data_IF_966166429876
#
_entry.id   IF_966166429876
#
_cell.length_a   1.000
_cell.length_b   1.000
_cell.length_c   1.000
_cell.angle_alpha   90.00
_cell.angle_beta   90.00
_cell.angle_gamma   90.00
#
_symmetry.space_group_name_H-M   'P 1'
#
loop_
_entity.id
_entity.type
_entity.pdbx_description
1 polymer ?
#
# COMPACT_ATOMS: atom_id res chain seq x y z
N UNK A 1 -21.20 -50.85 15.95
CA UNK A 1 -20.15 -51.00 15.04
C UNK A 1 -19.41 -49.71 15.31
N UNK A 2 -18.17 -49.61 15.73
CA UNK A 2 -17.83 -48.80 16.50
C UNK A 2 -17.35 -48.02 15.19
N UNK A 3 -17.84 -46.36 15.21
CA UNK A 3 -17.62 -45.61 14.31
C UNK A 3 -16.18 -45.43 14.71
N UNK A 4 -15.45 -45.16 13.72
CA UNK A 4 -14.37 -45.33 12.96
C UNK A 4 -14.19 -43.35 13.19
N UNK A 5 -13.83 -42.57 14.35
CA UNK A 5 -13.99 -41.29 14.51
C UNK A 5 -12.94 -40.62 13.53
N UNK A 6 -13.23 -39.69 12.32
CA UNK A 6 -12.66 -39.20 11.39
C UNK A 6 -11.30 -38.54 11.50
N UNK A 7 -10.32 -38.79 11.16
CA UNK A 7 -9.55 -38.37 12.01
C UNK A 7 -8.97 -37.12 10.75
N UNK A 8 -9.13 -36.00 11.53
CA UNK A 8 -8.34 -35.19 10.37
C UNK A 8 -6.84 -34.82 10.19
N UNK A 9 -6.71 -34.66 9.01
CA UNK A 9 -5.15 -34.84 8.65
C UNK A 9 -4.70 -33.07 8.82
N UNK A 10 -3.58 -33.33 9.33
CA UNK A 10 -2.94 -31.98 9.94
C UNK A 10 -1.67 -31.55 9.07
N UNK A 11 -1.79 -30.55 8.07
CA UNK A 11 -0.62 -30.16 6.88
C UNK A 11 -0.18 -29.28 7.37
N UNK A 12 0.89 -28.82 7.13
CA UNK A 12 1.63 -27.14 7.42
C UNK A 12 2.03 -27.07 6.48
N UNK A 13 1.56 -25.73 5.93
CA UNK A 13 1.74 -24.84 4.45
C UNK A 13 2.84 -23.82 4.90
N UNK A 14 4.19 -24.28 4.63
CA UNK A 14 5.30 -23.27 4.78
C UNK A 14 5.66 -23.71 6.16
N UNK A 15 6.91 -22.74 6.70
CA UNK A 15 6.87 -21.64 5.96
C UNK A 15 7.36 -21.00 4.95
N UNK A 16 8.37 -22.39 3.92
CA UNK A 16 8.90 -22.07 2.70
C UNK A 16 7.95 -22.65 1.44
N UNK A 17 7.55 -22.23 1.19
CA UNK A 17 6.40 -22.51 0.21
C UNK A 17 6.22 -21.50 -1.12
N UNK A 18 6.41 -21.21 -2.37
CA UNK A 18 6.15 -20.72 -3.25
C UNK A 18 4.65 -19.54 -3.06
N UNK A 19 3.41 -19.91 -3.06
CA UNK A 19 2.75 -19.55 -2.88
C UNK A 19 2.40 -18.93 -1.57
N UNK A 20 3.72 -18.78 -0.70
CA UNK A 20 3.12 -17.96 0.74
C UNK A 20 3.52 -16.93 0.27
N UNK A 21 4.52 -16.60 -0.66
CA UNK A 21 4.49 -15.02 -0.44
C UNK A 21 6.03 -14.67 0.31
N UNK A 22 6.59 -14.92 0.84
CA UNK A 22 7.21 -14.55 2.15
C UNK A 22 7.27 -16.15 3.10
N UNK A 23 6.99 -15.75 4.43
CA UNK A 23 7.24 -16.10 5.45
C UNK A 23 5.77 -16.60 5.93
N UNK A 24 4.74 -17.09 5.79
CA UNK A 24 3.73 -18.08 6.26
C UNK A 24 3.55 -19.51 6.50
N UNK A 25 3.37 -19.24 7.94
CA UNK A 25 3.04 -20.85 8.62
C UNK A 25 1.60 -21.19 8.63
N UNK A 26 1.19 -21.85 7.82
CA UNK A 26 -0.63 -21.87 7.36
C UNK A 26 -0.73 -23.37 8.21
N UNK A 27 -1.59 -23.79 9.45
CA UNK A 27 -1.66 -25.08 9.81
C UNK A 27 -3.04 -25.25 9.17
N UNK A 28 -3.59 -26.44 8.60
CA UNK A 28 -4.37 -26.81 8.14
C UNK A 28 -5.24 -27.67 8.50
N UNK A 29 -6.18 -28.04 9.06
CA UNK A 29 -6.80 -29.17 9.14
C UNK A 29 -7.69 -29.36 8.10
N UNK A 30 -7.58 -30.95 7.84
CA UNK A 30 -7.49 -31.37 5.94
C UNK A 30 -9.39 -32.91 6.49
N UNK A 31 -10.29 -32.51 6.13
CA UNK A 31 -11.17 -33.72 5.78
C UNK A 31 -10.97 -34.43 4.40
N UNK A 32 -10.27 -34.79 3.95
CA UNK A 32 -9.85 -34.94 2.93
C UNK A 32 -8.93 -34.15 1.89
N UNK A 33 -9.63 -33.40 0.74
CA UNK A 33 -9.27 -32.74 0.49
C UNK A 33 -9.86 -31.10 0.67
N UNK A 34 -10.65 -31.08 1.70
CA UNK A 34 -11.45 -29.98 1.89
C UNK A 34 -10.99 -29.36 3.27
N UNK A 35 -10.92 -27.73 3.49
CA UNK A 35 -10.09 -27.79 4.66
C UNK A 35 -11.48 -27.04 5.62
N UNK A 36 -11.25 -27.80 6.69
CA UNK A 36 -12.20 -27.52 7.95
C UNK A 36 -11.59 -26.76 8.87
N UNK A 37 -10.24 -26.43 9.15
CA UNK A 37 -9.71 -25.12 9.98
C UNK A 37 -8.38 -24.83 9.51
N UNK A 38 -8.17 -23.79 8.97
CA UNK A 38 -6.60 -23.05 8.46
C UNK A 38 -6.35 -21.76 10.07
N UNK A 39 -4.87 -22.33 10.59
CA UNK A 39 -4.13 -21.76 11.30
C UNK A 39 -3.56 -20.90 11.13
N UNK A 40 -3.48 -19.80 10.68
CA UNK A 40 -2.05 -18.27 10.18
C UNK A 40 -0.98 -18.37 11.07
N UNK A 41 -0.02 -19.01 11.41
CA UNK A 41 1.16 -18.59 12.17
C UNK A 41 1.73 -17.44 11.79
N UNK A 42 1.43 -16.31 12.37
CA UNK A 42 2.24 -14.78 11.80
C UNK A 42 3.12 -15.06 12.88
N UNK A 43 4.51 -13.59 13.24
CA UNK A 43 5.27 -13.19 14.15
C UNK A 43 6.48 -13.84 13.25
N UNK A 44 7.16 -14.88 12.00
CA UNK A 44 8.46 -14.79 11.79
C UNK A 44 8.94 -13.75 11.07
N UNK A 45 8.30 -12.48 10.47
CA UNK A 45 8.83 -11.57 10.28
C UNK A 45 9.11 -10.30 11.17
N UNK A 46 8.80 -10.37 12.38
CA UNK A 46 8.24 -9.45 13.41
C UNK A 46 10.15 -8.98 13.32
N UNK A 47 9.99 -7.87 14.28
CA UNK A 47 11.48 -6.62 14.22
C UNK A 47 11.20 -5.83 15.22
N UNK A 48 9.97 -6.08 15.65
CA UNK A 48 9.84 -5.06 17.04
C UNK A 48 9.55 -3.15 16.43
N UNK A 49 9.26 -3.04 15.16
CA UNK A 49 9.53 -2.06 14.80
C UNK A 49 8.85 -0.45 15.31
N UNK A 50 7.58 -0.65 15.93
CA UNK A 50 6.91 0.04 16.44
C UNK A 50 7.50 0.35 17.81
N UNK A 51 8.76 -0.45 18.45
CA UNK A 51 9.21 -0.34 19.66
C UNK A 51 10.51 0.42 19.07
N UNK A 52 10.68 0.48 17.98
CA UNK A 52 12.27 0.92 17.39
C UNK A 52 11.46 2.58 16.94
N UNK A 53 10.51 2.94 16.83
CA UNK A 53 10.06 4.06 16.25
C UNK A 53 9.88 4.93 17.69
N UNK A 54 9.67 4.17 18.87
CA UNK A 54 9.55 5.03 20.28
C UNK A 54 10.88 5.39 20.53
N UNK A 55 11.89 5.13 19.94
CA UNK A 55 13.53 5.10 19.96
C UNK A 55 14.43 6.14 19.55
N UNK A 56 13.35 6.34 18.29
CA UNK A 56 13.91 7.32 17.29
C UNK A 56 13.06 8.63 16.93
N UNK A 57 13.73 9.80 15.89
CA UNK A 57 12.87 10.98 15.91
C UNK A 57 12.26 10.73 14.82
N UNK A 58 11.07 11.58 14.77
CA UNK A 58 10.16 11.51 13.59
C UNK A 58 10.71 11.32 11.98
N UNK A 59 12.20 11.62 11.93
CA UNK A 59 12.81 12.10 10.65
C UNK A 59 13.41 10.84 10.77
N UNK A 60 13.99 10.03 11.78
CA UNK A 60 14.72 8.25 11.76
C UNK A 60 13.33 7.46 12.00
N UNK A 61 11.96 7.85 12.55
CA UNK A 61 11.41 6.68 12.38
C UNK A 61 10.24 6.64 11.13
N UNK A 62 10.83 7.11 9.98
CA UNK A 62 10.18 7.51 8.35
C UNK A 62 10.58 6.27 7.79
N UNK A 63 11.63 6.03 7.93
CA UNK A 63 12.74 4.57 6.98
C UNK A 63 12.09 3.86 7.71
N UNK A 64 11.36 3.18 8.75
CA UNK A 64 10.29 2.10 9.03
C UNK A 64 9.41 1.57 8.23
N UNK A 65 8.46 3.00 8.04
CA UNK A 65 7.05 2.91 7.13
C UNK A 65 7.42 1.95 5.46
N UNK A 66 8.53 2.92 5.24
CA UNK A 66 9.05 2.36 3.71
C UNK A 66 9.53 0.78 3.47
N UNK A 67 9.38 0.25 4.97
CA UNK A 67 9.89 -1.35 5.39
C UNK A 67 9.27 -2.44 5.45
N UNK A 68 7.34 -1.69 5.80
CA UNK A 68 6.30 -2.83 6.51
C UNK A 68 5.70 -3.00 4.75
N UNK A 69 5.50 -2.25 4.07
CA UNK A 69 5.09 -2.63 2.60
C UNK A 69 5.96 -2.39 1.54
N UNK A 70 7.10 -3.20 1.63
CA UNK A 70 7.89 -3.11 0.25
C UNK A 70 7.20 -2.78 -0.42
N UNK A 71 6.39 -3.06 -1.45
CA UNK A 71 5.38 -2.94 -2.48
C UNK A 71 5.41 -1.32 -3.06
N UNK A 72 4.60 -1.09 -1.55
CA UNK A 72 3.89 0.47 -1.51
C UNK A 72 4.81 1.24 -0.70
N UNK A 73 6.11 1.93 -0.77
CA UNK A 73 6.89 2.35 0.20
C UNK A 73 5.94 3.34 0.31
N UNK A 74 5.92 4.34 -0.73
CA UNK A 74 5.88 5.94 -0.51
C UNK A 74 4.27 6.13 -0.09
N UNK A 75 3.18 5.30 -0.07
CA UNK A 75 1.81 5.27 0.62
C UNK A 75 1.96 5.05 2.07
N UNK A 76 2.79 4.07 2.42
CA UNK A 76 3.02 4.14 3.71
C UNK A 76 3.53 5.31 4.25
N UNK A 77 5.25 6.22 3.84
CA UNK A 77 5.15 7.55 4.22
C UNK A 77 4.41 8.17 4.03
N UNK A 78 3.81 7.96 3.28
CA UNK A 78 2.12 9.19 3.41
C UNK A 78 1.72 9.21 4.44
N UNK A 79 1.45 8.29 4.87
CA UNK A 79 0.05 7.81 6.45
C UNK A 79 0.93 8.66 7.59
N UNK A 80 2.07 8.61 7.61
CA UNK A 80 3.03 8.50 8.81
C UNK A 80 3.17 10.13 8.69
N UNK A 81 3.52 10.86 7.25
CA UNK A 81 3.77 12.09 7.41
C UNK A 81 2.37 13.19 7.34
N UNK A 82 0.95 12.34 7.21
CA UNK A 82 -0.16 12.97 7.42
C UNK A 82 -0.31 12.82 8.71
N UNK A 83 -0.23 12.05 9.36
CA UNK A 83 -0.25 11.73 11.29
C UNK A 83 0.30 13.08 11.79
N UNK A 84 1.46 12.97 11.25
CA UNK A 84 2.49 13.89 12.04
C UNK A 84 2.03 15.50 11.52
N UNK A 85 1.86 16.09 10.06
CA UNK A 85 1.24 17.12 10.09
C UNK A 85 -0.01 17.46 10.54
N UNK A 86 -0.79 16.39 11.05
CA UNK A 86 -2.30 16.60 11.53
C UNK A 86 -1.87 17.09 12.90
N UNK A 87 -0.74 16.22 13.78
CA UNK A 87 -0.60 16.99 15.21
C UNK A 87 0.38 18.12 14.92
N UNK A 88 0.70 18.72 13.80
CA UNK A 88 1.79 20.04 14.28
C UNK A 88 0.59 20.75 13.49
N UNK A 89 -0.51 20.88 13.14
CA UNK A 89 -1.72 21.85 12.47
C UNK A 89 -1.12 22.56 11.05
N UNK A 90 -0.46 21.63 10.24
CA UNK A 90 0.14 22.38 9.01
C UNK A 90 -0.27 22.17 7.37
N UNK A 91 -0.35 22.69 6.59
CA UNK A 91 -1.04 22.53 5.51
C UNK A 91 0.38 22.25 4.26
N UNK A 92 0.37 21.25 3.61
CA UNK A 92 1.55 21.46 3.02
C UNK A 92 1.15 21.78 1.39
N UNK A 93 2.33 22.29 0.33
CA UNK A 93 1.99 23.42 -0.40
C UNK A 93 1.08 22.69 -1.80
N UNK A 94 0.41 23.05 -2.29
CA UNK A 94 -0.05 22.65 -3.46
C UNK A 94 0.83 21.32 -4.52
N UNK A 95 1.77 21.96 -5.17
CA UNK A 95 3.15 21.88 -5.48
C UNK A 95 2.95 20.46 -5.06
N UNK A 96 3.69 20.31 -3.58
CA UNK A 96 4.41 19.05 -2.69
C UNK A 96 2.53 17.98 -2.69
N UNK A 97 1.31 18.17 -2.21
CA UNK A 97 0.21 17.66 -2.44
C UNK A 97 0.22 17.04 -3.95
N UNK A 98 0.69 17.55 -4.90
CA UNK A 98 0.48 16.91 -5.93
C UNK A 98 1.65 16.00 -6.79
N UNK A 99 2.79 16.01 -6.13
CA UNK A 99 3.76 15.63 -6.09
C UNK A 99 3.45 14.03 -5.45
N UNK A 100 3.17 14.13 -4.68
CA UNK A 100 2.55 12.98 -3.64
C UNK A 100 1.50 12.05 -3.75
N UNK A 101 0.40 12.73 -4.28
CA UNK A 101 -0.89 11.75 -5.29
C UNK A 101 0.16 11.32 -6.25
N UNK A 102 0.74 11.78 -6.74
CA UNK A 102 1.29 11.30 -8.24
C UNK A 102 1.91 9.79 -8.12
N UNK A 103 2.91 9.85 -6.79
CA UNK A 103 3.48 8.87 -6.50
C UNK A 103 3.21 7.81 -5.58
N UNK A 104 1.50 8.37 -5.52
CA UNK A 104 0.38 7.37 -4.38
C UNK A 104 -0.09 6.12 -5.32
N UNK A 105 -0.33 6.99 -6.42
CA UNK A 105 -1.28 6.64 -7.53
C UNK A 105 -0.04 5.77 -7.91
N UNK A 106 1.25 6.00 -8.40
CA UNK A 106 2.65 4.91 -8.82
C UNK A 106 2.70 3.84 -8.11
N UNK A 107 2.63 4.19 -6.80
CA UNK A 107 2.51 3.39 -5.90
C UNK A 107 1.30 1.97 -5.79
N UNK A 108 0.66 2.39 -6.09
CA UNK A 108 -0.69 1.88 -6.71
C UNK A 108 -0.76 1.07 -7.69
N UNK A 109 -0.50 1.52 -8.73
CA UNK A 109 0.21 0.66 -10.13
C UNK A 109 1.43 -0.55 -9.52
N UNK A 110 2.32 -0.11 -8.98
CA UNK A 110 3.41 -0.85 -8.12
C UNK A 110 2.69 -1.92 -7.43
N UNK A 111 2.13 -2.19 -7.03
CA UNK A 111 0.87 -3.00 -5.81
C UNK A 111 0.48 -3.94 -6.56
N UNK A 112 -0.21 -3.13 -7.25
CA UNK A 112 -1.70 -3.81 -8.23
C UNK A 112 -0.87 -4.99 -9.28
N UNK A 113 0.07 -4.51 -9.84
CA UNK A 113 0.35 -5.44 -10.78
C UNK A 113 1.38 -6.37 -10.14
N UNK A 114 2.30 -6.22 -9.03
CA UNK A 114 2.72 -6.99 -8.45
C UNK A 114 1.57 -8.10 -7.90
N UNK A 115 0.82 -7.75 -6.91
CA UNK A 115 -0.30 -8.61 -6.65
C UNK A 115 -1.07 -9.73 -8.10
N UNK A 116 -1.90 -8.59 -9.02
CA UNK A 116 -2.56 -9.71 -10.00
C UNK A 116 -1.71 -10.19 -11.11
N UNK A 117 -0.67 -10.35 -11.03
CA UNK A 117 0.68 -11.24 -11.82
C UNK A 117 1.06 -12.37 -10.83
N UNK A 118 1.06 -12.22 -9.43
CA UNK A 118 1.86 -12.84 -8.48
C UNK A 118 0.34 -13.62 -8.24
N UNK A 119 -0.64 -13.55 -8.06
CA UNK A 119 -1.73 -14.09 -7.82
C UNK A 119 -2.07 -14.85 -8.98
N UNK A 120 -1.69 -14.91 -10.52
CA UNK A 120 -1.92 -15.06 -11.53
C UNK A 120 -1.12 -16.43 -11.57
N UNK A 121 0.40 -16.34 -11.33
CA UNK A 121 1.12 -17.18 -11.23
C UNK A 121 1.45 -18.45 -9.92
N UNK A 122 0.08 -17.82 -9.05
CA UNK A 122 0.22 -18.59 -7.95
C UNK A 122 -0.78 -19.99 -8.54
N UNK A 123 -2.01 -19.51 -9.14
CA UNK A 123 -3.01 -20.20 -10.28
C UNK A 123 -2.42 -21.13 -11.23
N UNK A 124 -0.90 -20.75 -12.07
CA UNK A 124 -0.22 -21.52 -12.74
C UNK A 124 -0.25 -20.78 -14.03
N UNK A 125 -0.20 -19.29 -14.19
CA UNK A 125 -0.36 -18.53 -14.98
C UNK A 125 1.35 -17.91 -14.81
N UNK A 126 2.51 -18.67 -15.73
CA UNK A 126 3.77 -18.43 -15.91
C UNK A 126 4.01 -16.85 -16.59
N UNK A 127 3.34 -16.23 -17.76
CA UNK A 127 3.73 -15.11 -18.69
C UNK A 127 3.14 -14.00 -17.90
N UNK A 128 1.91 -13.71 -17.43
CA UNK A 128 2.11 -12.31 -16.69
C UNK A 128 2.79 -11.56 -15.83
N UNK A 129 3.47 -12.21 -14.94
CA UNK A 129 4.50 -11.89 -14.08
C UNK A 129 5.71 -10.99 -14.60
N UNK A 130 6.30 -11.54 -16.19
CA UNK A 130 6.91 -11.74 -16.90
C UNK A 130 6.96 -10.14 -17.67
N UNK A 131 5.26 -9.75 -18.06
CA UNK A 131 5.36 -8.82 -18.34
C UNK A 131 5.17 -7.23 -17.55
N UNK A 132 4.44 -7.99 -16.04
CA UNK A 132 3.74 -6.74 -15.01
C UNK A 132 5.15 -6.63 -14.76
N UNK A 133 6.30 -7.69 -14.75
CA UNK A 133 7.91 -6.91 -13.96
C UNK A 133 8.13 -6.38 -14.78
N UNK A 134 8.49 -5.94 -16.39
CA UNK A 134 8.88 -5.33 -17.03
C UNK A 134 8.60 -3.60 -16.90
N UNK A 135 7.26 -3.75 -16.78
CA UNK A 135 6.40 -2.40 -16.40
C UNK A 135 6.75 -1.78 -15.04
N UNK A 136 7.07 -2.89 -14.22
CA UNK A 136 7.87 -2.25 -12.83
C UNK A 136 8.43 -1.97 -12.86
N UNK A 137 9.66 -2.24 -13.57
CA UNK A 137 11.00 -1.70 -13.68
C UNK A 137 11.12 -0.59 -14.18
N UNK A 138 10.04 -0.03 -15.20
CA UNK A 138 9.99 1.44 -15.72
C UNK A 138 9.40 2.48 -14.69
N UNK A 139 8.76 1.93 -13.63
CA UNK A 139 8.08 2.65 -12.21
C UNK A 139 9.31 2.64 -11.45
N UNK A 140 10.13 1.96 -11.39
CA UNK A 140 11.28 2.05 -10.08
C UNK A 140 11.98 2.93 -11.06
N UNK A 141 12.46 2.52 -12.13
CA UNK A 141 13.33 4.13 -12.85
C UNK A 141 13.12 5.42 -12.21
N UNK A 142 11.56 5.78 -12.08
CA UNK A 142 10.89 6.99 -11.61
C UNK A 142 11.57 7.17 -10.25
N UNK A 143 11.29 5.94 -9.49
CA UNK A 143 11.72 6.21 -8.03
C UNK A 143 13.00 6.64 -7.80
N UNK A 144 13.93 6.08 -8.29
CA UNK A 144 15.42 6.19 -8.78
C UNK A 144 15.67 7.54 -9.40
N UNK A 145 14.92 8.30 -10.03
CA UNK A 145 14.85 9.67 -10.87
C UNK A 145 14.76 10.24 -10.12
N UNK A 146 13.52 10.64 -9.24
CA UNK A 146 13.04 10.86 -7.72
C UNK A 146 13.88 11.18 -6.17
N UNK A 147 14.25 9.79 -6.07
CA UNK A 147 14.54 9.73 -5.12
C UNK A 147 16.12 9.31 -4.20
N UNK A 148 16.75 9.01 -5.88
CA UNK A 148 18.07 8.00 -5.95
C UNK A 148 18.09 6.38 -5.35
N UNK A 149 16.50 6.17 -4.96
CA UNK A 149 16.88 4.43 -5.00
C UNK A 149 15.55 4.34 -5.30
N UNK A 150 15.56 2.72 -5.79
CA UNK A 150 14.57 1.99 -6.59
C UNK A 150 13.33 1.66 -5.48
N UNK A 151 13.23 1.42 -4.34
CA UNK A 151 12.33 0.63 -3.77
C UNK A 151 11.85 1.44 -1.97
N UNK A 152 13.04 1.81 -1.58
CA UNK A 152 12.78 2.67 -0.31
C UNK A 152 13.54 3.92 -0.21
N UNK A 153 12.53 4.51 -0.59
CA UNK A 153 12.48 5.82 -1.23
C UNK A 153 12.90 7.03 -0.34
N UNK A 154 12.79 6.87 0.90
CA UNK A 154 12.55 7.89 1.88
C UNK A 154 12.55 9.40 1.50
N UNK A 155 11.36 9.48 0.83
CA UNK A 155 10.77 10.90 -0.27
C UNK A 155 9.95 11.76 0.79
N UNK A 156 9.05 10.88 0.82
CA UNK A 156 7.81 12.20 1.59
C UNK A 156 8.08 12.34 3.22
N UNK A 157 8.32 13.75 3.58
CA UNK A 157 8.66 14.08 4.92
C UNK A 157 7.61 14.61 5.39
N UNK A 158 7.80 15.16 6.02
CA UNK A 158 6.80 15.79 7.35
C UNK A 158 7.57 17.01 6.67
N UNK A 159 6.22 17.54 6.23
CA UNK A 159 5.96 19.15 5.67
C UNK A 159 6.06 19.03 3.97
N UNK A 160 6.09 18.16 3.59
CA UNK A 160 5.96 17.89 2.11
C UNK A 160 6.77 17.19 1.47
N UNK A 161 7.97 17.18 0.33
CA UNK A 161 8.22 16.36 -0.38
C UNK A 161 9.87 16.74 -0.16
N UNK A 162 10.79 15.81 -0.02
CA UNK A 162 12.30 15.82 -0.02
C UNK A 162 12.99 16.89 -0.87
N UNK A 163 12.94 16.50 -2.26
CA UNK A 163 13.37 17.16 -3.40
C UNK A 163 12.51 17.28 -4.30
N UNK A 164 12.82 18.03 -5.37
CA UNK A 164 12.10 18.42 -6.92
C UNK A 164 11.83 17.81 -7.39
N UNK A 165 10.61 17.14 -8.62
CA UNK A 165 10.91 16.23 -9.70
C UNK A 165 12.02 17.57 -10.92
N UNK A 166 12.30 16.25 -10.91
CA UNK A 166 13.40 17.02 -12.88
C UNK A 166 12.54 17.14 -13.45
N UNK A 167 12.24 17.99 -14.47
CA UNK A 167 11.08 18.33 -15.08
C UNK A 167 11.13 17.29 -16.54
N UNK A 168 12.41 16.91 -17.24
CA UNK A 168 12.24 15.69 -17.45
C UNK A 168 11.44 14.48 -17.29
N UNK A 169 11.82 13.94 -16.28
CA UNK A 169 10.74 13.01 -15.34
C UNK A 169 8.92 13.22 -15.94
N UNK A 170 8.89 14.49 -15.53
CA UNK A 170 7.11 14.52 -15.76
C UNK A 170 6.65 14.04 -17.16
N UNK A 171 7.75 14.43 -18.16
CA UNK A 171 7.44 14.07 -19.42
C UNK A 171 7.79 12.65 -19.95
N UNK A 172 9.01 11.85 -19.15
CA UNK A 172 8.61 10.91 -19.27
C UNK A 172 7.44 9.87 -18.53
N UNK A 173 6.90 10.09 -17.43
CA UNK A 173 5.70 9.71 -16.62
C UNK A 173 4.45 9.88 -17.71
N UNK A 174 4.24 10.90 -18.71
CA UNK A 174 3.39 11.13 -19.55
C UNK A 174 3.30 10.24 -20.74
N UNK A 175 4.49 10.32 -21.15
CA UNK A 175 4.72 8.89 -22.01
C UNK A 175 4.54 7.47 -22.03
N UNK A 176 4.38 7.15 -20.39
CA UNK A 176 4.48 6.33 -19.74
C UNK A 176 2.96 5.47 -19.76
N UNK A 177 2.28 7.07 -19.95
CA UNK A 177 0.61 6.10 -19.33
C UNK A 177 -0.42 5.68 -20.67
N UNK A 178 0.16 6.13 -21.64
CA UNK A 178 -0.57 5.40 -22.89
C UNK A 178 -0.12 3.89 -23.24
N UNK A 179 0.95 3.68 -23.28
CA UNK A 179 1.41 2.52 -23.08
C UNK A 179 1.13 1.05 -22.28
N UNK A 180 0.84 2.03 -20.99
CA UNK A 180 0.38 1.06 -20.25
C UNK A 180 -0.87 0.90 -20.51
N UNK A 181 -1.89 1.25 -20.77
CA UNK A 181 -3.32 1.11 -20.83
C UNK A 181 -3.13 -0.07 -21.66
N UNK A 182 -2.26 -0.03 -22.95
CA UNK A 182 -1.80 -1.08 -23.59
C UNK A 182 -1.68 -3.04 -23.07
N UNK A 183 -0.99 -2.58 -21.82
CA UNK A 183 -0.27 -3.66 -21.31
C UNK A 183 -1.27 -4.07 -20.52
N UNK A 184 -2.33 -3.26 -19.77
CA UNK A 184 -3.37 -3.57 -19.16
C UNK A 184 -4.24 -4.20 -19.97
N UNK A 185 -5.01 -3.94 -20.85
CA UNK A 185 -5.66 -4.73 -21.94
C UNK A 185 -4.84 -6.12 -22.60
N UNK A 186 -3.94 -6.38 -22.70
CA UNK A 186 -2.92 -7.33 -23.10
C UNK A 186 -3.34 -8.48 -21.99
N UNK A 187 -3.27 -8.03 -20.64
CA UNK A 187 -3.04 -8.81 -18.94
C UNK A 187 -4.85 -9.55 -19.10
N UNK A 188 -5.64 -8.10 -19.52
CA UNK A 188 -7.10 -8.59 -19.60
C UNK A 188 -7.63 -9.51 -20.41
N UNK A 189 -7.11 -9.41 -21.66
CA UNK A 189 -7.16 -10.17 -22.66
C UNK A 189 -6.66 -11.73 -22.78
N UNK A 190 -5.77 -12.02 -21.53
CA UNK A 190 -4.93 -13.59 -21.59
C UNK A 190 -5.78 -13.63 -20.01
N UNK A 191 -6.07 -13.11 -19.30
CA UNK A 191 -6.88 -13.42 -17.79
C UNK A 191 -8.30 -13.60 -17.79
N UNK A 192 -9.27 -12.24 -18.29
CA UNK A 192 -10.24 -12.00 -18.10
C UNK A 192 -11.09 -13.11 -18.31
N UNK A 193 -10.46 -13.30 -19.81
CA UNK A 193 -11.84 -14.30 -21.12
C UNK A 193 -11.30 -15.67 -20.38
N UNK A 194 -10.03 -15.90 -19.81
CA UNK A 194 -9.68 -17.12 -19.55
C UNK A 194 -10.83 -18.26 -18.93
N UNK A 195 -11.49 -19.12 -19.18
CA UNK A 195 -11.90 -20.14 -18.62
C UNK A 195 -11.52 -20.65 -17.94
N UNK A 196 -10.25 -21.26 -17.37
CA UNK A 196 -9.15 -21.89 -16.43
C UNK A 196 -9.07 -20.94 -14.86
N UNK A 197 -9.24 -20.00 -15.82
CA UNK A 197 -8.66 -18.13 -14.86
C UNK A 197 -9.95 -18.07 -13.60
N UNK A 198 -11.31 -18.08 -14.54
CA UNK A 198 -12.32 -18.16 -14.11
C UNK A 198 -12.66 -19.29 -12.98
N UNK A 199 -12.77 -20.31 -13.66
CA UNK A 199 -13.00 -22.13 -12.48
C UNK A 199 -12.39 -22.02 -11.42
N UNK A 200 -10.74 -20.97 -11.30
CA UNK A 200 -10.17 -21.08 -10.15
C UNK A 200 -10.11 -19.91 -9.29
N UNK A 201 -11.18 -18.93 -9.85
CA UNK A 201 -11.40 -17.56 -9.01
C UNK A 201 -13.01 -17.52 -8.82
N UNK A 202 -14.08 -18.19 -9.34
CA UNK A 202 -15.33 -17.50 -9.28
C UNK A 202 -15.53 -18.47 -8.26
N UNK A 203 -17.01 -18.03 -7.61
CA UNK A 203 -17.14 -18.38 -6.20
C UNK A 203 -16.33 -18.97 -4.89
N UNK A 204 -15.05 -18.62 -5.15
CA UNK A 204 -13.51 -18.64 -4.24
C UNK A 204 -13.61 -17.71 -3.30
N UNK A 205 -13.58 -18.25 -1.90
CA UNK A 205 -13.67 -16.89 -0.82
C UNK A 205 -14.42 -16.09 -0.78
N UNK A 206 -15.61 -16.25 -0.80
CA UNK A 206 -17.04 -15.68 -1.23
C UNK A 206 -17.28 -14.54 0.23
N UNK A 207 -17.34 -13.73 -0.06
CA UNK A 207 -17.74 -12.75 1.43
C UNK A 207 -18.64 -12.05 1.41
N UNK A 208 -19.41 -12.00 2.04
CA UNK A 208 -21.28 -11.03 2.08
C UNK A 208 -20.49 -9.18 2.78
N UNK A 209 -21.49 -8.42 2.33
CA UNK A 209 -20.80 -6.80 3.09
C UNK A 209 -20.96 -6.78 4.23
N UNK A 210 -21.64 -7.33 4.96
CA UNK A 210 -21.75 -7.73 6.50
C UNK A 210 -20.51 -7.74 6.92
N UNK A 211 -20.15 -9.09 6.43
CA UNK A 211 -19.35 -9.82 6.89
C UNK A 211 -17.78 -9.45 6.99
N UNK A 212 -17.49 -8.61 6.01
CA UNK A 212 -16.79 -7.78 5.33
C UNK A 212 -16.53 -6.50 6.71
N UNK A 213 -17.37 -5.90 6.97
CA UNK A 213 -17.83 -5.00 7.74
C UNK A 213 -16.95 -5.44 9.74
N UNK A 214 -17.90 -6.58 9.68
CA UNK A 214 -17.48 -6.88 10.77
C UNK A 214 -16.16 -7.76 11.59
N UNK A 215 -15.45 -7.93 10.10
CA UNK A 215 -13.80 -8.71 9.97
C UNK A 215 -13.01 -7.37 10.32
N UNK A 216 -13.72 -6.18 9.93
CA UNK A 216 -12.51 -4.87 9.87
C UNK A 216 -11.96 -4.80 8.19
N UNK A 217 -12.50 -5.75 7.68
CA UNK A 217 -11.60 -5.60 6.21
C UNK A 217 -11.86 -4.11 5.50
N UNK A 218 -11.61 -3.56 4.14
CA UNK A 218 -10.92 -2.56 3.91
C UNK A 218 -10.48 -2.67 2.29
N UNK A 219 -10.71 -1.29 1.46
CA UNK A 219 -9.80 -1.97 0.14
C UNK A 219 -10.58 -2.26 -1.04
N UNK A 220 -9.64 -3.24 -1.51
CA UNK A 220 -10.71 -4.16 -2.65
C UNK A 220 -11.19 -5.13 -2.08
N UNK A 221 -11.22 -5.70 -0.67
CA UNK A 221 -12.19 -6.31 -0.35
C UNK A 221 -13.33 -6.22 -0.08
N UNK A 222 -13.43 -5.01 0.37
CA UNK A 222 -14.42 -4.34 0.83
C UNK A 222 -15.59 -4.20 -0.72
N UNK A 223 -14.52 -3.50 -1.47
CA UNK A 223 -15.33 -3.06 -2.44
C UNK A 223 -15.16 -4.34 -3.63
N UNK A 224 -15.14 -5.03 -3.46
CA UNK A 224 -15.37 -6.75 -4.15
C UNK A 224 -16.79 -7.68 -3.88
N UNK A 225 -17.10 -7.15 -2.59
CA UNK A 225 -17.82 -7.47 -1.75
C UNK A 225 -19.74 -6.81 -1.66
N UNK A 226 -18.89 -5.26 -3.14
CA UNK A 226 -20.13 -4.51 -3.01
C UNK A 226 -20.53 -3.00 -2.36
N UNK A 227 -19.72 -3.15 -1.35
CA UNK A 227 -19.47 -1.39 -0.76
C UNK A 227 -18.65 -0.28 -1.22
N UNK A 228 -19.31 0.55 -1.59
CA UNK A 228 -18.89 1.67 -2.19
C UNK A 228 -17.77 2.38 -1.33
N UNK A 229 -17.00 2.05 -0.92
CA UNK A 229 -15.96 2.88 0.38
C UNK A 229 -14.53 2.94 0.05
N UNK A 230 -14.06 4.16 -0.76
CA UNK A 230 -12.90 4.45 -0.63
C UNK A 230 -12.32 6.09 0.23
N UNK A 231 -11.09 5.71 1.02
CA UNK A 231 -10.72 7.41 1.29
C UNK A 231 -11.09 7.83 1.18
N UNK A 232 -10.13 8.33 0.01
CA UNK A 232 -9.66 9.15 -1.31
C UNK A 232 -11.14 10.06 -1.84
N UNK A 233 -12.43 9.45 -1.50
CA UNK A 233 -13.69 10.04 -2.07
C UNK A 233 -14.33 10.27 -0.59
N UNK A 234 -14.23 9.51 0.12
CA UNK A 234 -15.29 9.12 1.26
C UNK A 234 -14.68 10.56 2.23
N UNK A 235 -13.57 10.23 2.53
CA UNK A 235 -12.37 11.05 3.80
C UNK A 235 -11.34 11.81 2.96
N UNK A 236 -11.57 12.83 2.14
CA UNK A 236 -10.46 13.13 1.12
C UNK A 236 -9.49 13.52 1.84
N UNK A 237 -8.00 13.37 1.48
CA UNK A 237 -6.78 14.08 1.71
C UNK A 237 -5.93 14.30 0.40
N UNK A 238 -5.14 15.35 0.89
CA UNK A 238 -4.67 16.62 -0.52
C UNK A 238 -5.20 16.71 -1.23
N UNK A 239 -4.74 16.71 -2.29
CA UNK A 239 -5.64 16.70 -3.63
C UNK A 239 -6.55 16.44 -4.20
N UNK A 240 -6.64 15.20 -3.49
CA UNK A 240 -7.89 13.80 -4.36
C UNK A 240 -9.15 14.83 -4.48
N UNK A 241 -9.83 15.58 -3.78
CA UNK A 241 -11.08 15.94 -3.90
C UNK A 241 -10.99 16.22 -5.34
N UNK A 242 -10.12 17.36 -5.91
CA UNK A 242 -9.91 17.95 -7.35
C UNK A 242 -10.17 17.04 -8.54
N UNK A 243 -9.62 15.72 -8.16
CA UNK A 243 -9.31 14.26 -9.35
C UNK A 243 -10.84 14.17 -9.22
N UNK A 244 -11.06 13.93 -10.95
CA UNK A 244 -11.85 13.04 -11.30
C UNK A 244 -11.47 11.44 -11.67
N UNK A 245 -12.37 10.38 -10.87
CA UNK A 245 -11.92 9.14 -10.85
C UNK A 245 -12.82 8.31 -10.91
N UNK A 246 -13.45 7.18 -11.03
CA UNK A 246 -14.32 6.17 -10.78
C UNK A 246 -13.89 5.12 -9.71
N UNK A 247 -14.92 4.79 -8.51
CA UNK A 247 -14.53 3.45 -8.02
C UNK A 247 -14.82 2.92 -8.29
N UNK A 248 -14.30 1.41 -8.39
CA UNK A 248 -14.81 -0.02 -9.25
C UNK A 248 -15.54 -0.61 -8.17
N UNK A 249 -16.73 -1.32 -8.18
CA UNK A 249 -17.26 -2.00 -7.30
C UNK A 249 -17.63 -3.41 -8.02
N UNK A 250 -17.42 -4.81 -7.27
CA UNK A 250 -17.47 -5.92 -7.59
C UNK A 250 -19.12 -6.13 -6.96
N UNK A 251 -19.94 -8.04 -7.37
CA UNK A 251 -20.98 -7.97 -6.97
C UNK A 251 -21.37 -8.90 -6.42
N UNK A 252 -20.21 -9.96 -6.19
CA UNK A 252 -20.28 -11.43 -5.37
C UNK A 252 -19.38 -11.23 -4.26
N UNK A 253 -18.55 -10.45 -4.42
CA UNK A 253 -17.31 -10.93 -3.25
C UNK A 253 -16.38 -11.66 -3.07
N UNK A 254 -16.19 -12.51 -4.40
CA UNK A 254 -15.49 -13.52 -4.82
C UNK A 254 -14.05 -13.05 -4.94
N UNK A 255 -12.95 -14.00 -4.94
CA UNK A 255 -12.06 -13.61 -5.32
C UNK A 255 -11.60 -13.27 -7.60
N UNK A 256 -12.78 -13.35 -7.83
CA UNK A 256 -12.24 -12.56 -9.55
C UNK A 256 -13.03 -11.71 -9.27
N UNK A 257 -14.54 -10.68 -8.76
CA UNK A 257 -14.56 -9.66 -8.65
C UNK A 257 -13.35 -9.25 -7.51
N UNK A 258 -12.71 -9.12 -7.14
CA UNK A 258 -11.56 -8.60 -6.43
C UNK A 258 -10.58 -8.13 -7.09
N UNK A 259 -10.06 -9.20 -7.78
CA UNK A 259 -9.22 -8.69 -9.49
C UNK A 259 -9.48 -7.86 -10.20
N UNK A 260 -10.97 -7.88 -10.76
CA UNK A 260 -11.53 -7.16 -11.71
C UNK A 260 -11.56 -5.41 -10.92
N UNK A 261 -11.51 -5.38 -10.02
CA UNK A 261 -11.28 -4.10 -9.41
C UNK A 261 -9.96 -3.60 -9.22
N UNK A 262 -9.12 -4.53 -8.99
CA UNK A 262 -7.61 -4.22 -9.33
C UNK A 262 -7.17 -3.39 -10.74
N UNK A 263 -7.67 -4.43 -11.39
CA UNK A 263 -7.57 -4.05 -12.78
C UNK A 263 -8.21 -3.00 -13.40
N UNK A 264 -9.34 -2.16 -12.97
CA UNK A 264 -10.35 -1.06 -13.15
C UNK A 264 -9.36 -0.28 -12.52
N UNK A 265 -8.94 -0.24 -10.89
CA UNK A 265 -8.18 0.45 -9.93
C UNK A 265 -7.02 1.21 -10.65
N UNK A 266 -6.00 -0.03 -11.83
CA UNK A 266 -5.17 0.21 -12.40
C UNK A 266 -4.99 1.45 -13.61
N UNK A 267 -6.49 1.11 -14.25
CA UNK A 267 -6.96 2.23 -14.91
C UNK A 267 -7.55 3.71 -14.74
N UNK A 268 -7.77 3.86 -13.39
CA UNK A 268 -8.27 4.89 -13.15
C UNK A 268 -7.00 5.39 -12.19
N UNK A 269 -6.12 4.85 -11.83
CA UNK A 269 -4.73 5.85 -11.19
C UNK A 269 -3.92 6.18 -12.46
N UNK A 270 -3.89 5.34 -13.35
CA UNK A 270 -3.18 6.30 -14.78
C UNK A 270 -4.47 7.22 -15.08
N UNK A 271 -5.60 7.19 -15.05
CA UNK A 271 -6.36 8.68 -15.54
C UNK A 271 -6.32 9.61 -14.44
N UNK A 272 -5.42 9.42 -12.95
CA UNK A 272 -5.19 10.18 -12.03
C UNK A 272 -4.19 10.83 -12.44
N UNK A 273 -3.07 10.00 -12.80
CA UNK A 273 -1.74 10.22 -12.71
C UNK A 273 -1.87 11.58 -13.66
N UNK A 274 -2.33 11.39 -15.23
CA UNK A 274 -3.07 12.33 -16.15
C UNK A 274 -3.34 13.89 -15.45
N UNK A 275 -3.78 13.65 -15.03
CA UNK A 275 -4.71 14.69 -14.38
C UNK A 275 -3.77 15.69 -13.26
N UNK A 276 -3.38 14.75 -12.60
CA UNK A 276 -1.82 15.30 -11.61
C UNK A 276 -0.65 16.18 -12.84
N UNK A 277 -0.19 15.31 -13.62
CA UNK A 277 1.02 16.04 -14.45
C UNK A 277 -0.04 17.12 -15.39
N UNK A 278 -1.28 17.26 -15.46
CA UNK A 278 -1.67 18.02 -16.46
C UNK A 278 -1.65 19.57 -14.96
N UNK A 279 -1.62 19.29 -13.99
CA UNK A 279 -2.36 20.52 -12.95
C UNK A 279 -0.70 20.68 -12.61
N UNK A 280 0.53 19.86 -12.68
CA UNK A 280 1.68 20.18 -11.95
C UNK A 280 2.31 20.93 -13.14
N UNK A 281 1.80 21.28 -14.70
CA UNK A 281 2.28 21.58 -15.56
C UNK A 281 1.46 23.31 -15.55
N UNK A 282 0.00 23.13 -15.31
CA UNK A 282 -0.51 24.69 -15.05
C UNK A 282 0.51 25.40 -13.67
N UNK A 283 -0.18 27.19 -14.09
CA UNK A 283 0.61 27.62 -12.93
C UNK A 283 -0.21 27.54 -11.56
N UNK A 284 -0.77 26.81 -10.75
CA UNK A 284 -1.21 26.41 -9.67
C UNK A 284 -0.25 25.41 -9.13
N UNK A 285 0.61 24.83 -9.96
CA UNK A 285 0.98 23.61 -9.95
C UNK A 285 2.60 24.34 -9.43
N UNK A 286 2.95 25.09 -10.01
CA UNK A 286 4.18 25.88 -9.65
C UNK A 286 4.71 26.88 -8.14
N UNK A 287 5.29 25.87 -7.29
CA UNK A 287 5.53 26.18 -6.81
C UNK A 287 6.45 25.93 -5.73
N UNK A 288 6.89 26.15 -4.07
CA UNK A 288 7.57 25.15 -3.30
C UNK A 288 7.03 23.78 -3.11
N UNK A 289 7.84 22.71 -2.80
CA UNK A 289 7.55 21.21 -2.78
C UNK A 289 6.86 21.31 -1.27
N UNK A 290 8.12 22.19 -0.18
CA UNK A 290 7.83 21.99 1.11
C UNK A 290 7.80 23.55 1.41
N UNK A 291 6.81 22.99 2.85
CA UNK A 291 6.42 24.02 3.53
C UNK A 291 8.13 25.21 4.28
N UNK A 292 8.09 26.69 3.43
CA UNK A 292 9.01 27.29 4.18
C UNK A 292 9.22 28.01 5.47
N UNK A 293 8.57 26.84 6.11
CA UNK A 293 9.19 26.84 7.64
C UNK A 293 10.34 26.10 7.97
N UNK A 294 11.17 27.16 7.90
CA UNK A 294 12.65 26.30 8.35
C UNK A 294 12.70 25.72 9.45
N UNK A 295 11.97 25.45 10.84
CA UNK A 295 12.07 24.88 11.80
C UNK A 295 11.24 23.40 11.52
N UNK A 296 10.76 23.23 10.39
CA UNK A 296 10.32 21.65 10.20
C UNK A 296 10.82 21.09 8.83
N UNK A 297 10.95 22.04 8.18
CA UNK A 297 11.47 21.64 6.44
C UNK A 297 12.88 22.11 6.44
N UNK A 298 14.36 21.60 6.28
CA UNK A 298 15.22 21.91 6.07
C UNK A 298 15.45 22.80 5.42
N UNK A 299 16.01 23.71 4.71
CA UNK A 299 16.48 24.73 4.13
C UNK A 299 17.40 24.72 3.26
N UNK A 300 17.50 24.92 1.71
CA UNK A 300 17.83 24.98 0.75
C UNK A 300 19.46 25.13 0.84
N UNK A 301 20.32 23.93 0.26
CA UNK A 301 21.66 24.18 0.50
C UNK A 301 22.20 25.06 0.47
N UNK A 302 22.22 25.88 -0.77
CA UNK A 302 22.26 27.25 -0.68
C UNK A 302 22.52 28.64 0.03
N UNK A 303 21.19 28.19 0.59
CA UNK A 303 20.72 29.60 1.71
C UNK A 303 21.31 28.94 2.87
N UNK A 304 21.48 27.85 2.78
CA UNK A 304 22.34 27.07 4.32
C UNK A 304 23.78 27.95 4.47
N UNK A 305 24.56 27.69 3.37
CA UNK A 305 26.06 28.33 3.35
C UNK A 305 25.99 29.64 3.32
N UNK A 306 25.01 30.21 3.27
CA UNK A 306 25.28 31.76 3.47
C UNK A 306 24.21 32.45 4.78
N UNK A 307 23.25 31.91 5.21
CA UNK A 307 22.61 32.76 6.57
C UNK A 307 23.44 31.85 7.44
N UNK A 308 23.37 32.19 8.32
CA UNK A 308 23.51 31.86 9.84
C UNK A 308 22.28 31.23 10.50
N UNK A 309 20.82 32.11 10.45
CA UNK A 309 19.61 31.04 10.88
C UNK A 309 19.63 30.08 10.01
N UNK A 310 19.97 29.92 8.83
CA UNK A 310 19.65 28.85 8.44
C UNK A 310 20.56 27.51 8.48
N UNK A 311 21.82 28.04 8.95
CA UNK A 311 22.92 26.84 9.30
C UNK A 311 22.09 26.40 10.79
N UNK A 312 21.98 27.09 11.52
CA UNK A 312 21.29 26.83 12.81
C UNK A 312 20.18 25.76 12.90
N UNK A 313 19.36 26.33 12.11
CA UNK A 313 18.05 25.45 12.05
C UNK A 313 18.43 24.35 10.84
N UNK A 314 19.36 24.01 9.90
CA UNK A 314 19.40 22.82 8.98
C UNK A 314 20.40 21.68 10.97
N UNK A 315 20.98 22.42 11.71
CA UNK A 315 21.71 21.70 12.53
C UNK A 315 20.52 21.23 13.45
N UNK A 316 19.53 21.62 14.31
CA UNK A 316 19.15 21.53 15.46
C UNK A 316 18.06 20.56 14.77
N UNK A 317 17.71 20.59 13.45
CA UNK A 317 16.61 19.59 12.62
C UNK A 317 17.52 18.19 12.36
N UNK A 318 18.68 17.99 12.30
CA UNK A 318 19.44 16.80 11.66
C UNK A 318 19.74 16.31 13.68
N UNK A 319 20.23 17.00 14.22
CA UNK A 319 20.62 16.39 16.00
C UNK A 319 18.95 15.76 16.77
N UNK A 320 18.78 17.32 17.01
CA UNK A 320 17.23 17.35 17.82
C UNK A 320 16.15 16.91 17.04
N UNK A 321 16.03 17.07 15.60
CA UNK A 321 14.82 16.64 15.01
C UNK A 321 13.40 17.78 15.73
N UNK A 322 12.44 17.75 14.80
CA UNK A 322 11.45 18.42 15.25
C UNK A 322 10.26 18.01 16.06
N UNK A 323 10.34 19.33 16.85
CA UNK A 323 9.30 18.92 18.50
C UNK A 323 7.85 18.92 17.95
N UNK A 324 7.09 17.84 18.25
CA UNK A 324 5.68 17.84 17.55
C UNK A 324 5.08 18.13 19.14
N UNK A 325 4.06 18.68 19.29
CA UNK A 325 2.89 19.16 20.41
C UNK A 325 2.47 17.65 20.72
N UNK A 326 1.82 17.51 22.31
CA UNK A 326 1.56 16.63 23.24
C UNK A 326 -0.10 16.71 22.52
N UNK A 327 -0.19 15.46 21.83
CA UNK A 327 -1.53 15.17 21.42
C UNK A 327 -1.49 13.59 20.89
N UNK A 328 -2.66 13.30 20.47
CA UNK A 328 -3.02 11.73 19.83
C UNK A 328 -3.72 11.78 18.47
N UNK A 329 -3.50 11.61 17.21
CA UNK A 329 -3.83 11.66 16.17
C UNK A 329 -4.43 9.83 15.41
N UNK A 330 -4.92 9.86 14.84
CA UNK A 330 -5.37 8.90 14.25
C UNK A 330 -5.50 8.99 12.60
N UNK A 331 -4.54 8.70 11.72
CA UNK A 331 -4.65 9.32 10.54
C UNK A 331 -4.47 7.81 9.71
N UNK A 332 -5.30 8.41 8.46
CA UNK A 332 -5.40 7.12 7.55
C UNK A 332 -5.58 7.75 5.92
N UNK A 333 -4.89 6.31 5.50
CA UNK A 333 -4.58 6.48 3.72
C UNK A 333 -5.46 5.55 3.34
N UNK A 334 -5.89 5.90 2.05
CA UNK A 334 -6.33 4.18 1.30
C UNK A 334 -4.88 3.85 0.24
N UNK A 335 -4.26 2.96 1.23
CA UNK A 335 -3.04 2.18 0.31
C UNK A 335 -3.97 1.35 -0.41
N UNK A 336 -2.86 0.82 -1.34
CA UNK A 336 -3.25 -0.33 -2.59
C UNK A 336 -4.02 -1.48 -1.73
N UNK A 337 -3.62 -2.02 -0.70
CA UNK A 337 -4.27 -3.12 -0.26
C UNK A 337 -5.41 -3.05 0.98
N UNK A 338 -5.67 -1.31 1.10
CA UNK A 338 -6.47 -0.74 1.80
C UNK A 338 -6.42 0.47 2.71
N UNK A 339 -7.19 0.33 3.77
CA UNK A 339 -6.66 1.24 4.63
C UNK A 339 -5.91 1.42 5.24
N UNK A 340 -4.78 2.36 5.54
CA UNK A 340 -3.64 2.24 6.13
C UNK A 340 -3.66 3.41 6.82
N UNK A 341 -3.81 3.02 8.32
CA UNK A 341 -3.50 3.55 9.86
C UNK A 341 -2.43 4.03 10.35
N UNK A 342 -2.23 4.94 10.55
CA UNK A 342 -1.15 5.34 11.97
C UNK A 342 -1.60 6.48 13.01
N UNK A 343 -2.04 5.39 13.83
CA UNK A 343 -1.91 6.04 15.35
C UNK A 343 -0.85 6.61 16.32
N UNK A 344 -0.52 8.12 16.44
CA UNK A 344 0.41 8.27 17.08
C UNK A 344 0.00 9.14 18.22
N UNK A 345 0.60 8.86 19.08
CA UNK A 345 0.94 9.46 20.83
C UNK A 345 1.91 10.46 20.32
N UNK A 346 1.79 11.40 20.72
CA UNK A 346 3.37 12.61 21.03
C UNK A 346 2.83 13.17 22.53
N UNK A 347 4.23 13.58 23.47
CA UNK A 347 3.99 13.96 24.63
C UNK A 347 5.05 15.43 24.48
N UNK A 348 4.97 15.75 23.50
CA UNK A 348 5.51 17.35 23.01
C UNK A 348 6.76 16.98 22.87
N UNK A 349 7.91 15.95 22.42
CA UNK A 349 9.33 15.63 22.71
C UNK A 349 9.28 15.73 20.75
N UNK A 350 10.52 15.46 20.47
CA UNK A 350 10.94 15.10 19.22
C UNK A 350 10.90 13.60 19.06
N UNK A 351 10.24 13.14 19.71
CA UNK A 351 10.15 11.75 19.21
C UNK A 351 9.08 11.43 19.44
N UNK A 352 8.11 10.28 18.63
CA UNK A 352 7.29 9.97 19.01
C UNK A 352 6.60 8.95 20.37
N UNK A 353 6.34 9.30 21.82
CA UNK A 353 6.03 8.35 22.62
C UNK A 353 4.92 7.05 22.23
N UNK A 354 4.11 6.93 21.62
CA UNK A 354 3.65 5.73 20.75
C UNK A 354 3.20 5.65 19.16
N UNK A 355 3.50 4.79 18.50
CA UNK A 355 3.14 4.73 17.29
C UNK A 355 2.54 3.27 16.79
N UNK A 356 0.92 3.05 17.03
CA UNK A 356 0.54 1.63 16.16
C UNK A 356 0.21 1.87 14.96
N UNK A 357 0.44 0.78 14.27
CA UNK A 357 0.17 0.90 13.01
C UNK A 357 -0.76 -0.06 13.13
N UNK A 358 -2.18 0.18 12.29
CA UNK A 358 -3.09 -0.62 11.68
C UNK A 358 -2.82 -0.88 10.13
N UNK A 359 -2.61 -2.14 9.91
CA UNK A 359 -2.73 -2.70 8.53
C UNK A 359 -3.72 -3.40 7.84
N UNK A 360 -3.88 -2.95 6.61
CA UNK A 360 -5.49 -3.72 5.94
C UNK A 360 -4.88 -5.43 5.74
N UNK A 361 -3.56 -5.88 5.37
CA UNK A 361 -3.14 -6.82 5.95
C UNK A 361 -3.43 -8.41 6.64
N UNK A 362 -3.43 -7.33 8.06
CA UNK A 362 -3.55 -8.19 9.47
C UNK A 362 -5.09 -8.58 9.36
N UNK A 363 -6.13 -7.47 9.41
CA UNK A 363 -7.48 -7.87 9.14
C UNK A 363 -7.88 -8.83 8.37
N UNK A 364 -7.06 -8.61 6.87
CA UNK A 364 -7.46 -9.67 5.51
C UNK A 364 -6.68 -11.33 6.47
N UNK A 365 -5.75 -11.44 6.54
CA UNK A 365 -4.91 -12.74 7.38
C UNK A 365 -5.86 -13.51 8.36
N UNK A 366 -6.53 -12.35 9.54
CA UNK A 366 -7.37 -12.53 10.07
C UNK A 366 -8.43 -13.67 10.17
N UNK A 367 -9.44 -13.60 9.15
CA UNK A 367 -9.99 -13.90 8.39
C UNK A 367 -9.88 -15.21 7.07
N UNK A 368 -8.81 -15.57 7.13
CA UNK A 368 -8.07 -16.71 6.48
C UNK A 368 -8.96 -18.32 6.42
N UNK A 369 -9.05 -17.96 7.69
CA UNK A 369 -10.29 -19.70 8.38
C UNK A 369 -11.48 -19.68 8.01
N UNK A 370 -12.13 -18.08 8.02
CA UNK A 370 -13.27 -18.31 7.41
C UNK A 370 -13.65 -18.52 6.05
N UNK A 371 -12.62 -17.85 5.34
CA UNK A 371 -11.79 -17.90 4.02
C UNK A 371 -11.95 -18.89 2.85
N UNK A 372 -11.48 -19.90 3.91
CA UNK A 372 -10.38 -21.26 3.15
C UNK A 372 -11.78 -22.59 3.58
N UNK A 373 -12.63 -22.21 5.14
CA UNK A 373 -13.62 -23.41 5.25
C UNK A 373 -14.35 -23.39 4.21
N UNK A 374 -14.47 -24.99 3.91
CA UNK A 374 -15.27 -25.61 2.85
C UNK A 374 -14.95 -25.64 1.54
N UNK A 375 -13.24 -24.71 1.27
CA UNK A 375 -12.72 -25.26 0.39
C UNK A 375 -11.81 -26.13 0.08
N UNK A 376 -11.35 -26.05 -1.17
CA UNK A 376 -10.15 -27.27 -1.71
C UNK A 376 -9.03 -26.57 -1.06
N UNK A 377 -7.79 -27.29 -0.90
CA UNK A 377 -6.04 -26.90 -0.67
C UNK A 377 -5.68 -26.22 -2.05
N UNK A 378 -6.45 -26.45 -2.99
CA UNK A 378 -5.81 -25.86 -4.67
C UNK A 378 -6.57 -24.24 -4.04
N UNK A 379 -7.11 -23.98 -3.46
CA UNK A 379 -7.98 -22.83 -3.47
C UNK A 379 -7.87 -21.76 -2.62
N UNK A 380 -7.10 -22.04 -1.42
CA UNK A 380 -6.07 -21.77 -0.21
C UNK A 380 -5.39 -20.91 -0.94
N UNK A 381 -4.59 -21.51 -2.01
CA UNK A 381 -3.78 -20.63 -2.70
C UNK A 381 -3.97 -19.36 -3.33
N UNK A 382 -5.54 -19.65 -4.34
CA UNK A 382 -6.12 -18.28 -4.97
C UNK A 382 -6.47 -17.27 -3.59
N UNK A 383 -7.14 -17.80 -2.26
CA UNK A 383 -7.57 -16.94 -1.64
C UNK A 383 -6.16 -15.86 -1.33
N UNK A 384 -5.50 -16.95 -0.56
CA UNK A 384 -3.89 -15.92 -0.14
C UNK A 384 -3.63 -14.85 -1.30
N UNK A 385 -3.23 -15.52 -2.73
CA UNK A 385 -3.18 -14.26 -3.77
C UNK A 385 -4.09 -13.53 -3.74
N UNK A 386 -5.40 -13.46 -3.71
CA UNK A 386 -6.43 -12.30 -3.81
C UNK A 386 -6.62 -11.03 -2.29
N UNK A 387 -5.73 -11.79 -1.35
CA UNK A 387 -5.93 -11.24 0.09
C UNK A 387 -4.64 -9.97 -0.26
N UNK A 388 -3.58 -10.01 -1.08
CA UNK A 388 -2.23 -9.17 -1.27
C UNK A 388 -1.39 -8.95 -0.18
N UNK A 389 -1.09 -10.38 0.44
CA UNK A 389 -0.54 -9.95 1.40
C UNK A 389 0.88 -9.86 1.28
N UNK A 390 1.32 -8.87 2.01
CA UNK A 390 2.82 -8.53 2.61
C UNK A 390 3.04 -8.94 4.01
N UNK A 391 4.13 -9.69 4.46
CA UNK A 391 4.09 -9.87 5.57
C UNK A 391 5.28 -8.79 6.76
N UNK A 392 5.78 -8.05 5.96
CA UNK A 392 6.38 -7.21 6.50
C UNK A 392 5.42 -5.90 7.29
N UNK A 393 4.27 -5.70 6.42
CA UNK A 393 3.01 -5.17 7.53
C UNK A 393 2.27 -5.85 7.71
N UNK A 394 2.51 -7.52 8.28
CA UNK A 394 1.85 -7.86 9.31
C UNK A 394 1.99 -7.92 10.45
N UNK A 395 3.76 -8.44 10.22
CA UNK A 395 4.40 -8.55 11.56
C UNK A 395 5.41 -7.12 11.93
N UNK A 396 4.72 -6.53 12.61
CA UNK A 396 5.12 -5.47 13.29
C UNK A 396 5.96 -4.97 14.55
#
# INVERSE_FOLDING_TARGET
>A
MVEAAVRNFTLNFGPQHPSAHGVLRLVLELDGEIVDRADPHIGLLHRGTEKLIEYKTYLQALPYFDRLDYVAPMNQEHAFCLAAEKLLEISVPKRGQLIRVLFCEIGRLLSHLLNVTTQAMDIGALTPPLWGFAEREKLMVFYERASGARMHANYFRVGGVHQDLPAKLLDDIWAFCDPFLKVCDNLDELLTGNRIFKQRNVDVGVIGQDDAWAWGFSGPMVRGSGAAWDLRKAQPYECYPEMDFDIPIGKNGDCYDRYLVRMEEMRQSVRIMKQCLEKLRSPEGQGPVAIPNHKITPPPRATMKRSMEATIHHFKLYTEGVRVPAGEVYAAVEAPKGEFGVYLVSNGSNTPYRCKIRAPSFAHLQATDFLSRGHMIADVAAIIGSLDIVFGEIDR
#
